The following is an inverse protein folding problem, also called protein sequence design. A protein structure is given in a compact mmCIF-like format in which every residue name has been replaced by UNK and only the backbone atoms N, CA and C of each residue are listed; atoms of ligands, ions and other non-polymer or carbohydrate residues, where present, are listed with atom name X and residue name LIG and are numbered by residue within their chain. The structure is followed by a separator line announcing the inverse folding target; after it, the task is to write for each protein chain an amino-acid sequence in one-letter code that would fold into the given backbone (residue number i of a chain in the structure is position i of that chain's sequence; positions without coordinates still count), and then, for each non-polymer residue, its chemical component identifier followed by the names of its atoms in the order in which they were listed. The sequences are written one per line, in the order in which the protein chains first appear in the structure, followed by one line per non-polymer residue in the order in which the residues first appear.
data_IF_488033661817
#
_entry.id   IF_488033661817
#
_cell.length_a   1.000
_cell.length_b   1.000
_cell.length_c   1.000
_cell.angle_alpha   90.00
_cell.angle_beta   90.00
_cell.angle_gamma   90.00
#
_symmetry.space_group_name_H-M   'P 1'
#
loop_
_entity.id
_entity.type
_entity.pdbx_description
1 polymer ?
#
# COMPACT_ATOMS: atom_id res chain seq x y z
N UNK A 1 -4.49 -10.21 12.16
CA UNK A 1 -3.07 -10.60 12.76
C UNK A 1 -2.50 -11.91 12.77
N UNK A 2 -3.93 -12.78 11.56
CA UNK A 2 -2.03 -14.07 11.15
C UNK A 2 -1.35 -13.92 10.21
N UNK A 3 -1.74 -13.03 9.36
CA UNK A 3 -1.02 -13.17 7.77
C UNK A 3 0.58 -12.05 7.70
N UNK A 4 0.72 -11.57 9.53
CA UNK A 4 2.19 -10.97 9.50
C UNK A 4 2.76 -11.50 10.19
N UNK A 5 2.27 -12.50 10.95
CA UNK A 5 3.27 -13.66 11.64
C UNK A 5 3.87 -14.71 10.41
N UNK A 6 2.58 -14.92 9.62
CA UNK A 6 3.07 -15.94 8.37
C UNK A 6 4.19 -15.45 7.38
N UNK A 7 4.12 -13.79 7.43
CA UNK A 7 5.02 -13.34 6.59
C UNK A 7 6.97 -13.35 7.51
N UNK A 8 7.16 -13.06 8.46
CA UNK A 8 7.77 -13.06 9.20
C UNK A 8 8.89 -14.67 8.89
N UNK A 9 10.30 -14.29 8.83
CA UNK A 9 11.48 -15.50 8.46
C UNK A 9 12.32 -14.97 9.66
N UNK A 10 12.94 -16.47 10.11
CA UNK A 10 13.77 -16.53 11.30
C UNK A 10 14.84 -16.36 10.76
N UNK A 11 16.26 -15.34 11.47
CA UNK A 11 17.35 -15.14 11.37
C UNK A 11 17.98 -15.22 12.55
N UNK A 12 19.15 -15.97 12.63
CA UNK A 12 20.10 -16.59 13.11
C UNK A 12 21.31 -15.44 13.08
N UNK A 13 21.35 -15.40 14.16
CA UNK A 13 22.86 -14.12 14.41
C UNK A 13 24.31 -14.77 15.07
N UNK A 14 25.24 -14.73 15.07
CA UNK A 14 26.37 -15.02 15.34
C UNK A 14 26.50 -13.82 16.53
N UNK A 15 27.67 -14.08 17.72
CA UNK A 15 28.19 -13.00 18.36
C UNK A 15 29.33 -12.19 17.53
N UNK A 16 29.25 -10.73 17.80
CA UNK A 16 30.10 -9.92 16.33
C UNK A 16 29.10 -9.47 15.20
N UNK A 17 28.29 -10.29 15.06
CA UNK A 17 27.67 -9.84 13.91
C UNK A 17 26.55 -8.62 13.88
N UNK A 18 27.08 -7.56 12.72
CA UNK A 18 26.10 -6.92 12.65
C UNK A 18 24.95 -7.01 11.90
N UNK A 19 24.03 -6.60 12.72
CA UNK A 19 22.64 -7.17 12.13
C UNK A 19 22.07 -5.95 10.79
N UNK A 20 22.23 -4.60 11.11
CA UNK A 20 21.72 -3.90 10.69
C UNK A 20 23.30 -2.41 10.63
N UNK A 21 23.40 -1.61 10.01
CA UNK A 21 24.57 -0.71 10.23
C UNK A 21 23.42 0.54 9.51
N UNK A 22 24.73 1.20 10.15
CA UNK A 22 23.58 2.64 10.33
C UNK A 22 24.33 3.55 9.32
N UNK A 23 23.47 4.46 8.23
CA UNK A 23 23.35 4.49 6.72
C UNK A 23 23.43 3.80 5.71
N UNK A 24 22.83 2.59 6.06
CA UNK A 24 22.31 1.53 4.89
C UNK A 24 20.72 1.99 4.94
N UNK A 25 20.12 1.02 3.50
CA UNK A 25 19.31 0.97 3.53
C UNK A 25 17.96 0.57 4.47
N UNK A 26 17.18 0.97 4.80
CA UNK A 26 15.96 0.35 5.02
C UNK A 26 15.59 -1.16 4.60
N UNK A 27 15.67 -2.28 4.77
CA UNK A 27 15.15 -3.78 4.21
C UNK A 27 14.24 -4.62 4.99
N UNK A 28 14.42 -4.31 6.57
CA UNK A 28 13.69 -4.92 7.25
C UNK A 28 13.75 -4.43 8.15
N UNK A 29 12.41 -4.98 9.44
CA UNK A 29 12.51 -4.36 10.72
C UNK A 29 12.70 -6.17 11.50
N UNK A 30 13.17 -5.77 12.46
CA UNK A 30 13.47 -7.18 12.94
C UNK A 30 12.75 -7.44 14.88
N UNK A 31 12.08 -8.19 14.95
CA UNK A 31 11.47 -8.75 16.85
C UNK A 31 12.80 -9.67 17.18
N UNK A 32 13.50 -9.41 18.45
CA UNK A 32 14.04 -10.43 19.19
C UNK A 32 13.44 -11.34 19.88
N UNK A 33 13.88 -12.47 19.77
CA UNK A 33 13.81 -14.13 19.64
C UNK A 33 14.46 -13.72 21.05
N UNK A 34 15.66 -14.12 20.91
CA UNK A 34 16.49 -14.10 21.67
C UNK A 34 17.96 -13.92 21.56
N UNK A 35 19.04 -13.30 22.43
CA UNK A 35 20.07 -13.16 22.41
C UNK A 35 20.09 -11.70 22.93
N UNK A 36 21.57 -11.19 23.02
CA UNK A 36 21.80 -9.98 23.47
C UNK A 36 22.49 -8.87 21.85
N UNK A 37 22.51 -7.91 21.90
CA UNK A 37 22.49 -7.35 21.28
C UNK A 37 22.77 -5.55 21.56
N UNK A 38 23.97 -5.17 21.09
CA UNK A 38 24.33 -3.15 21.33
C UNK A 38 23.92 -2.83 20.69
N UNK A 39 23.69 -0.86 20.50
CA UNK A 39 22.80 0.04 19.62
C UNK A 39 24.05 0.93 19.89
N UNK A 40 24.58 1.01 18.57
CA UNK A 40 25.57 2.19 18.29
C UNK A 40 25.08 3.02 17.52
N UNK A 41 25.52 4.61 17.86
CA UNK A 41 25.58 5.51 17.10
C UNK A 41 26.65 6.44 16.72
N UNK A 42 26.70 6.49 15.26
CA UNK A 42 28.01 7.46 15.05
C UNK A 42 27.29 8.91 14.93
N UNK A 43 28.34 9.68 16.03
CA UNK A 43 28.02 11.09 15.77
C UNK A 43 29.60 11.69 15.07
N UNK A 44 29.92 12.55 14.63
CA UNK A 44 30.95 13.33 14.22
C UNK A 44 32.18 12.05 13.84
N UNK A 45 31.99 10.97 13.04
CA UNK A 45 32.70 9.73 12.92
C UNK A 45 32.78 8.97 13.97
N UNK A 46 32.56 9.74 15.47
CA UNK A 46 32.57 8.16 16.79
C UNK A 46 31.75 8.05 17.17
N UNK A 47 31.63 6.21 16.93
CA UNK A 47 30.47 5.23 17.16
C UNK A 47 30.43 5.55 19.01
N UNK A 48 28.75 5.73 19.53
CA UNK A 48 28.53 5.80 20.73
C UNK A 48 27.62 4.45 21.30
N UNK A 49 28.08 3.81 22.23
CA UNK A 49 26.85 3.00 22.26
C UNK A 49 26.05 3.39 23.42
N UNK A 50 24.77 3.60 22.54
CA UNK A 50 23.50 4.64 23.06
C UNK A 50 22.50 3.77 23.83
N UNK A 51 22.97 2.41 24.05
CA UNK A 51 21.74 1.19 24.17
C UNK A 51 21.82 -0.08 24.18
N UNK A 52 20.92 -0.87 24.96
CA UNK A 52 21.29 -2.19 24.28
C UNK A 52 20.00 -3.20 24.67
N UNK A 53 19.56 -4.29 23.75
CA UNK A 53 18.77 -5.34 23.90
C UNK A 53 18.76 -6.54 24.92
N UNK A 54 18.21 -7.02 25.42
CA UNK A 54 19.08 -8.50 26.14
C UNK A 54 17.06 -8.99 26.21
N UNK A 55 17.35 -10.25 24.75
CA UNK A 55 16.42 -11.05 24.84
C UNK A 55 14.99 -10.46 24.45
N UNK A 56 14.86 -9.58 23.99
CA UNK A 56 13.85 -8.66 24.07
C UNK A 56 13.70 -7.54 23.03
N UNK A 57 12.51 -6.92 22.72
CA UNK A 57 12.77 -5.73 22.18
C UNK A 57 12.47 -5.77 20.42
N UNK A 58 12.93 -4.82 19.54
CA UNK A 58 12.46 -4.68 18.40
C UNK A 58 13.10 -3.66 17.87
N UNK A 59 13.26 -3.49 16.68
CA UNK A 59 14.67 -2.11 16.00
C UNK A 59 14.13 -2.90 14.41
N UNK A 60 14.73 -1.28 13.71
CA UNK A 60 14.46 -0.96 12.09
C UNK A 60 13.56 -0.58 11.98
N UNK A 61 12.36 -0.23 12.46
CA UNK A 61 11.37 0.62 12.00
C UNK A 61 11.25 1.72 11.29
N UNK A 62 12.36 2.65 11.83
CA UNK A 62 12.20 4.17 11.35
C UNK A 62 12.66 3.84 10.16
N UNK A 63 13.84 3.40 9.64
CA UNK A 63 14.19 3.47 8.07
C UNK A 63 12.72 3.50 7.04
N UNK A 64 12.21 2.28 7.43
CA UNK A 64 10.85 1.60 6.93
C UNK A 64 9.47 2.48 6.81
N UNK A 65 9.43 3.34 8.07
CA UNK A 65 8.32 3.80 8.48
C UNK A 65 8.89 5.40 7.49
N UNK A 66 10.16 5.97 7.78
CA UNK A 66 10.22 7.18 6.96
C UNK A 66 11.24 7.24 6.00
N UNK A 67 11.42 5.91 5.14
CA UNK A 67 11.87 5.67 3.94
C UNK A 67 13.20 6.39 3.80
N UNK A 68 13.93 6.37 5.12
CA UNK A 68 15.98 7.29 5.21
C UNK A 68 16.40 5.76 5.84
N UNK A 69 17.92 6.31 5.84
CA UNK A 69 18.62 5.40 6.27
C UNK A 69 18.70 4.93 7.85
N UNK A 70 19.44 3.95 7.57
CA UNK A 70 19.49 3.56 9.37
C UNK A 70 19.82 4.35 10.26
N UNK A 71 19.07 4.60 11.29
CA UNK A 71 19.61 5.50 12.49
C UNK A 71 20.76 4.94 13.33
N UNK A 72 20.97 3.71 13.36
CA UNK A 72 21.96 3.71 14.32
C UNK A 72 22.87 2.03 13.41
N UNK A 73 23.49 1.11 14.54
CA UNK A 73 24.08 0.01 14.09
C UNK A 73 23.72 -0.80 15.02
N UNK A 74 23.46 -2.38 14.63
CA UNK A 74 23.23 -3.32 16.06
C UNK A 74 24.04 -4.14 15.72
N UNK A 75 24.54 -4.90 16.73
CA UNK A 75 25.91 -5.95 16.97
C UNK A 75 25.09 -6.68 17.87
N UNK A 76 25.02 -7.82 17.45
CA UNK A 76 25.03 -8.91 18.94
C UNK A 76 26.01 -9.10 19.48
N UNK A 77 25.72 -9.38 20.40
CA UNK A 77 27.03 -9.41 21.90
C UNK A 77 26.45 -11.32 22.22
N UNK A 78 25.93 -11.69 21.79
CA UNK A 78 25.80 -13.26 21.87
C UNK A 78 24.99 -13.74 21.02
N UNK A 79 24.92 -15.05 20.73
CA UNK A 79 24.69 -15.93 19.44
C UNK A 79 23.23 -15.46 19.77
N UNK A 80 22.12 -15.72 18.91
CA UNK A 80 20.61 -15.54 19.02
C UNK A 80 19.67 -15.87 17.27
N UNK A 81 18.67 -15.30 17.58
CA UNK A 81 17.62 -15.12 16.65
C UNK A 81 17.14 -14.10 16.82
N UNK A 82 16.02 -13.58 15.63
CA UNK A 82 15.78 -12.67 14.95
C UNK A 82 14.52 -12.71 14.31
N UNK A 83 13.09 -12.73 14.82
CA UNK A 83 12.43 -12.37 13.26
C UNK A 83 12.13 -11.15 12.76
N UNK A 84 12.46 -11.56 11.18
CA UNK A 84 12.61 -10.48 10.06
C UNK A 84 11.49 -10.89 9.44
N UNK A 85 10.77 -9.05 9.42
CA UNK A 85 9.65 -8.55 8.67
C UNK A 85 10.48 -7.82 6.92
N UNK A 86 10.04 -8.43 5.81
CA UNK A 86 10.74 -7.69 4.85
C UNK A 86 9.53 -6.46 4.71
N UNK A 87 10.62 -4.90 4.43
CA UNK A 87 9.76 -3.63 4.05
C UNK A 87 8.59 -3.53 3.10
N UNK A 88 8.57 -4.12 2.23
CA UNK A 88 7.21 -4.23 0.94
C UNK A 88 6.26 -4.72 1.81
N UNK A 89 6.53 -5.69 2.92
CA UNK A 89 5.69 -6.04 3.29
C UNK A 89 4.67 -5.72 4.76
N UNK A 90 5.54 -5.19 5.63
CA UNK A 90 5.47 -4.44 6.50
C UNK A 90 4.71 -2.96 6.51
N UNK A 91 5.59 -2.58 5.18
CA UNK A 91 4.83 -1.00 4.16
C UNK A 91 3.48 -1.21 4.45
N UNK A 92 2.70 -2.64 3.17
CA UNK A 92 1.79 -2.34 2.82
C UNK A 92 0.70 -3.09 3.90
N UNK A 93 1.01 -4.11 5.15
CA UNK A 93 0.08 -4.76 6.15
C UNK A 93 -0.18 -3.54 7.12
N UNK A 94 0.60 -2.50 7.67
CA UNK A 94 0.28 -1.16 8.58
C UNK A 94 -0.78 -0.31 7.97
N UNK A 95 -0.72 -0.08 6.81
CA UNK A 95 -1.43 1.19 6.67
C UNK A 95 -3.12 0.56 5.60
N UNK A 96 -2.80 -0.70 5.39
CA UNK A 96 -3.81 -1.22 4.74
C UNK A 96 -5.38 -1.19 6.11
N UNK A 97 -6.39 -0.74 5.79
CA UNK A 97 -7.52 -1.00 6.76
C UNK A 97 -8.13 -2.15 6.20
N UNK A 98 -9.07 -2.84 6.38
CA UNK A 98 -10.24 -3.53 6.05
C UNK A 98 -11.42 -3.15 6.56
N UNK A 99 -12.47 -2.47 4.64
CA UNK A 99 -13.81 -2.30 5.28
C UNK A 99 -13.99 -3.72 4.69
N UNK A 100 -15.69 -3.73 4.93
CA UNK A 100 -16.92 -4.15 4.91
C UNK A 100 -18.22 -3.85 4.07
N UNK A 101 -18.43 -3.95 2.94
CA UNK A 101 -19.47 -3.65 2.63
C UNK A 101 -20.89 -4.67 2.19
N UNK A 102 -21.84 -4.02 2.27
CA UNK A 102 -23.00 -4.80 1.84
C UNK A 102 -23.74 -5.01 0.92
N UNK A 103 -24.75 -5.74 0.48
CA UNK A 103 -24.88 -5.73 -0.88
C UNK A 103 -25.42 -4.66 -1.53
N UNK A 104 -25.16 -3.96 -2.48
CA UNK A 104 -25.42 -2.45 -2.97
C UNK A 104 -24.79 -1.59 -2.13
N UNK A 105 -24.17 -1.29 -1.44
CA UNK A 105 -23.72 -0.17 -0.53
C UNK A 105 -22.87 0.65 -1.79
N UNK A 106 -22.64 1.48 -1.72
CA UNK A 106 -21.83 2.21 -2.95
C UNK A 106 -20.25 3.10 -1.69
N UNK A 107 -19.13 2.19 -2.35
CA UNK A 107 -18.00 2.16 -2.05
C UNK A 107 -17.28 3.45 -2.41
N UNK A 108 -17.48 3.79 -3.66
CA UNK A 108 -16.60 5.37 -4.50
C UNK A 108 -18.36 6.02 -5.09
N UNK A 109 -18.13 7.56 -4.97
CA UNK A 109 -18.93 8.12 -5.70
C UNK A 109 -18.45 8.87 -6.93
N UNK A 110 -18.42 9.13 -8.23
CA UNK A 110 -18.57 9.23 -9.43
C UNK A 110 -18.27 10.90 -8.61
N UNK A 111 -17.06 11.60 -9.29
CA UNK A 111 -17.01 12.96 -9.27
C UNK A 111 -16.30 13.36 -7.27
N UNK A 112 -16.23 12.63 -6.55
CA UNK A 112 -15.25 12.71 -5.43
C UNK A 112 -14.18 13.00 -5.24
N UNK A 113 -13.58 13.55 -4.68
CA UNK A 113 -12.10 13.43 -4.38
C UNK A 113 -11.71 12.15 -3.93
N UNK A 114 -10.69 12.08 -4.50
CA UNK A 114 -10.09 10.33 -4.06
C UNK A 114 -9.59 10.15 -2.70
N UNK A 115 -9.65 9.63 -2.02
CA UNK A 115 -8.88 9.57 -0.45
C UNK A 115 -8.28 8.01 -0.25
N UNK A 116 -8.73 7.42 -0.92
CA UNK A 116 -8.31 5.79 -0.98
C UNK A 116 -7.92 5.00 -2.12
N UNK A 117 -7.95 3.94 -2.40
CA UNK A 117 -7.06 2.99 -3.10
C UNK A 117 -7.63 1.94 -2.47
N UNK A 118 -8.26 0.58 -3.62
CA UNK A 118 -9.04 -0.52 -3.22
C UNK A 118 -8.60 -1.76 -3.95
N UNK A 119 -8.59 -2.82 -3.09
CA UNK A 119 -8.06 -4.39 -3.42
C UNK A 119 -9.23 -4.97 -3.09
N UNK A 120 -9.93 -5.97 -3.72
CA UNK A 120 -11.06 -6.75 -3.13
C UNK A 120 -10.33 -7.72 -2.53
N UNK A 121 -10.66 -7.98 -1.45
CA UNK A 121 -9.92 -9.33 -0.57
C UNK A 121 -11.12 -10.21 -0.68
N UNK A 122 -12.79 -10.29 -0.80
CA UNK A 122 -13.58 -11.42 -1.03
C UNK A 122 -14.96 -10.29 -1.99
N UNK A 123 -15.75 -11.39 -2.16
CA UNK A 123 -16.63 -10.53 -2.90
C UNK A 123 -16.67 -9.92 -4.35
N UNK A 124 -17.78 -9.15 -4.85
CA UNK A 124 -17.55 -8.64 -6.53
C UNK A 124 -18.10 -7.30 -6.37
N UNK A 125 -17.38 -5.95 -7.22
CA UNK A 125 -17.38 -4.92 -7.44
C UNK A 125 -18.10 -4.46 -8.49
N UNK A 126 -18.99 -3.75 -8.42
CA UNK A 126 -19.52 -3.06 -9.45
C UNK A 126 -18.52 -1.88 -10.04
N UNK A 127 -18.60 -1.72 -11.29
CA UNK A 127 -18.05 0.11 -11.47
C UNK A 127 -18.70 0.19 -12.69
N UNK A 128 -19.24 1.51 -12.46
CA UNK A 128 -20.52 2.12 -12.96
C UNK A 128 -20.53 3.47 -13.13
N UNK A 129 -20.72 4.22 -14.49
CA UNK A 129 -20.27 5.60 -14.83
C UNK A 129 -21.62 6.31 -15.39
N UNK A 130 -21.81 7.02 -14.68
CA UNK A 130 -22.79 8.40 -15.44
C UNK A 130 -22.02 9.39 -16.63
N UNK A 131 -23.29 9.47 -17.70
CA UNK A 131 -22.42 10.44 -18.53
C UNK A 131 -22.80 11.75 -18.24
N UNK A 132 -21.75 12.59 -18.44
CA UNK A 132 -21.95 13.80 -18.65
C UNK A 132 -22.51 14.70 -19.83
N UNK A 133 -23.56 15.71 -19.40
CA UNK A 133 -24.63 16.11 -20.83
C UNK A 133 -25.43 15.60 -20.70
N UNK A 134 -26.43 15.01 -20.61
CA UNK A 134 -27.81 14.69 -20.68
C UNK A 134 -28.97 14.64 -19.46
N UNK A 135 -29.88 15.69 -19.55
CA UNK A 135 -30.33 15.96 -18.58
C UNK A 135 -31.23 14.56 -17.45
N UNK A 136 -31.01 15.55 -15.91
CA UNK A 136 -31.84 14.31 -15.00
C UNK A 136 -32.85 13.43 -14.96
N UNK A 137 -33.50 13.21 -16.37
CA UNK A 137 -34.49 12.72 -16.14
C UNK A 137 -34.76 11.36 -16.92
N UNK A 138 -33.36 10.24 -16.72
CA UNK A 138 -33.50 9.27 -17.14
C UNK A 138 -32.84 8.40 -15.79
N UNK A 139 -33.50 7.84 -15.01
CA UNK A 139 -33.17 6.88 -14.32
C UNK A 139 -32.16 5.58 -14.26
N UNK A 140 -32.18 5.79 -15.61
CA UNK A 140 -31.26 4.71 -16.02
C UNK A 140 -29.72 4.98 -16.65
N UNK A 141 -29.47 6.24 -16.19
CA UNK A 141 -27.95 6.87 -16.87
C UNK A 141 -27.14 6.30 -16.33
N UNK A 142 -26.63 5.16 -15.91
CA UNK A 142 -25.28 5.10 -15.12
C UNK A 142 -24.81 3.37 -16.28
N UNK A 143 -24.27 3.15 -16.92
CA UNK A 143 -23.70 2.63 -17.45
C UNK A 143 -22.11 1.54 -16.72
N UNK A 144 -22.65 0.59 -16.69
CA UNK A 144 -21.20 -0.36 -16.17
C UNK A 144 -20.53 -0.79 -16.83
N UNK A 145 -19.25 -0.30 -16.72
CA UNK A 145 -17.84 -0.34 -17.29
C UNK A 145 -17.44 -1.39 -16.75
N UNK A 146 -17.09 -2.42 -15.78
CA UNK A 146 -16.50 -3.21 -15.45
C UNK A 146 -16.91 -3.83 -14.03
N UNK A 147 -16.21 -4.99 -13.48
CA UNK A 147 -16.50 -5.65 -12.57
C UNK A 147 -15.11 -6.21 -11.55
N UNK A 148 -15.21 -6.14 -10.67
CA UNK A 148 -13.84 -6.51 -9.80
C UNK A 148 -14.05 -7.15 -9.04
N UNK A 149 -13.10 -8.35 -8.73
CA UNK A 149 -13.25 -9.59 -8.00
C UNK A 149 -12.03 -9.91 -7.52
N UNK A 150 -11.61 -10.98 -6.49
CA UNK A 150 -10.97 -11.15 -5.34
C UNK A 150 -9.45 -11.04 -6.31
N UNK A 151 -8.46 -9.90 -5.58
CA UNK A 151 -7.22 -9.96 -5.86
C UNK A 151 -7.62 -8.71 -6.86
N UNK A 152 -8.33 -8.23 -8.02
CA UNK A 152 -8.32 -7.23 -8.54
C UNK A 152 -8.61 -5.44 -7.49
N UNK A 153 -8.10 -4.91 -8.25
CA UNK A 153 -8.08 -3.19 -7.73
C UNK A 153 -8.91 -2.30 -8.21
N UNK A 154 -9.00 -0.93 -7.20
CA UNK A 154 -10.24 -0.25 -8.13
C UNK A 154 -9.78 1.53 -7.73
N UNK A 155 -9.95 2.46 -8.30
CA UNK A 155 -9.97 3.91 -7.53
C UNK A 155 -8.44 4.41 -7.44
N UNK A 156 -7.52 3.78 -7.76
CA UNK A 156 -6.37 3.71 -8.49
C UNK A 156 -6.57 5.50 -9.75
N UNK A 157 -7.14 5.21 -10.60
CA UNK A 157 -7.47 6.51 -11.46
C UNK A 157 -7.51 7.35 -10.94
N UNK A 158 -8.01 8.23 -10.01
CA UNK A 158 -8.17 9.38 -9.62
C UNK A 158 -6.67 9.93 -8.44
N UNK A 159 -5.94 9.09 -8.21
CA UNK A 159 -4.41 8.88 -7.01
C UNK A 159 -4.09 8.90 -8.15
N UNK A 160 -3.29 8.48 -9.35
CA UNK A 160 -2.93 8.64 -10.49
C UNK A 160 -2.74 10.20 -11.26
N UNK A 161 -3.54 10.49 -11.73
CA UNK A 161 -4.58 11.52 -12.18
C UNK A 161 -4.25 13.19 -11.52
N UNK A 162 -4.85 12.92 -10.46
CA UNK A 162 -4.68 13.75 -9.50
C UNK A 162 -6.34 14.64 -9.72
N UNK A 163 -7.34 13.56 -10.45
CA UNK A 163 -8.67 14.90 -10.87
C UNK A 163 -9.70 13.57 -10.22
N UNK A 164 -10.95 14.22 -9.67
CA UNK A 164 -11.80 13.56 -9.20
C UNK A 164 -11.95 12.38 -9.46
N UNK A 165 -12.84 11.45 -8.57
CA UNK A 165 -13.29 9.86 -8.95
C UNK A 165 -14.38 9.93 -10.36
N UNK A 166 -13.71 9.14 -11.90
CA UNK A 166 -14.23 8.75 -12.88
C UNK A 166 -15.47 8.08 -12.90
N UNK A 167 -15.94 7.19 -11.75
CA UNK A 167 -16.59 6.76 -12.02
C UNK A 167 -17.50 6.41 -10.06
N UNK A 168 -18.48 5.63 -10.32
CA UNK A 168 -19.06 5.52 -9.37
C UNK A 168 -18.75 3.63 -8.53
N UNK A 169 -18.83 2.84 -7.50
CA UNK A 169 -18.14 1.69 -7.19
C UNK A 169 -19.20 1.26 -6.40
N UNK A 170 -19.99 0.36 -6.63
CA UNK A 170 -20.82 -0.79 -5.87
C UNK A 170 -20.48 -2.03 -5.16
N UNK A 171 -20.80 -2.50 -4.34
CA UNK A 171 -20.45 -3.75 -3.58
C UNK A 171 -22.01 -4.57 -4.11
N UNK A 172 -21.40 -5.67 -4.90
CA UNK A 172 -22.30 -7.38 -5.59
C UNK A 172 -22.35 -8.22 -4.41
N UNK A 173 -23.31 -8.20 -3.62
CA UNK A 173 -23.30 -9.29 -2.21
C UNK A 173 -22.29 -8.39 -1.13
N UNK A 174 -22.01 -9.26 -0.04
CA UNK A 174 -21.24 -8.74 0.66
C UNK A 174 -19.87 -9.06 0.52
N UNK A 175 -19.07 -7.46 0.37
CA UNK A 175 -17.68 -7.09 -0.25
C UNK A 175 -16.94 -7.20 1.18
N UNK A 176 -15.65 -7.57 1.08
CA UNK A 176 -14.24 -7.11 1.61
C UNK A 176 -13.41 -6.23 0.60
N UNK A 177 -12.64 -5.54 1.29
CA UNK A 177 -11.50 -4.61 0.50
C UNK A 177 -10.51 -4.25 1.55
N UNK A 178 -9.61 -4.66 1.19
CA UNK A 178 -8.07 -3.76 1.58
C UNK A 178 -8.31 -2.22 0.82
N UNK A 179 -8.36 -1.04 2.09
CA UNK A 179 -8.50 -0.26 1.61
C UNK A 179 -7.18 0.36 2.01
N UNK A 180 -6.45 1.77 1.03
CA UNK A 180 -5.04 2.26 1.70
C UNK A 180 -5.14 3.83 1.24
N UNK A 181 -5.45 4.47 2.13
CA UNK A 181 -5.27 6.40 1.89
C UNK A 181 -4.29 6.28 1.21
N UNK A 182 -4.43 7.94 0.67
CA UNK A 182 -3.59 8.44 -0.80
C UNK A 182 -2.09 8.33 -0.16
N UNK A 183 -1.47 8.99 1.56
CA UNK A 183 -0.61 8.93 1.71
C UNK A 183 0.33 7.71 1.87
N UNK A 184 0.13 6.31 2.09
CA UNK A 184 -0.08 5.49 2.25
C UNK A 184 0.05 4.81 0.54
N UNK A 185 -0.82 5.03 -0.44
CA UNK A 185 -0.80 5.04 -1.69
C UNK A 185 0.49 5.13 -2.57
N UNK A 186 0.85 6.54 -2.13
CA UNK A 186 1.72 7.32 -3.11
C UNK A 186 3.18 6.87 -2.29
N UNK A 187 3.10 6.70 -1.14
CA UNK A 187 4.55 5.98 -0.45
C UNK A 187 5.25 4.60 -1.02
N UNK A 188 4.00 3.67 -1.01
CA UNK A 188 4.39 2.61 -0.85
C UNK A 188 4.49 1.90 -2.44
N UNK A 189 3.43 2.89 -3.16
CA UNK A 189 3.10 2.11 -4.70
C UNK A 189 3.69 3.36 -5.60
N UNK A 190 4.30 4.44 -5.09
CA UNK A 190 4.64 5.20 -6.04
C UNK A 190 5.46 4.71 -6.94
N UNK A 191 6.79 3.66 -6.74
CA UNK A 191 7.66 2.93 -8.06
C UNK A 191 6.69 2.47 -8.79
N UNK A 192 5.42 1.82 -8.54
CA UNK A 192 4.15 0.88 -9.29
C UNK A 192 3.63 2.11 -10.33
N UNK A 193 3.30 3.15 -9.99
CA UNK A 193 2.65 3.87 -10.82
C UNK A 193 2.63 3.67 -12.18
N UNK A 194 4.14 3.62 -12.73
CA UNK A 194 4.25 3.53 -14.36
C UNK A 194 3.69 2.21 -14.95
N UNK A 195 3.50 1.12 -13.59
CA UNK A 195 2.85 0.23 -14.29
C UNK A 195 1.50 0.67 -14.66
N UNK A 196 0.38 1.00 -13.49
CA UNK A 196 -0.42 1.55 -13.01
C UNK A 196 -1.04 2.77 -14.52
N UNK A 197 -0.48 3.03 -14.44
CA UNK A 197 -0.22 4.44 -16.39
C UNK A 197 -0.05 3.15 -17.43
N UNK A 198 -0.08 2.54 -17.34
CA UNK A 198 0.10 1.70 -18.84
C UNK A 198 -1.54 0.89 -18.64
N UNK A 199 -1.89 0.69 -17.64
CA UNK A 199 -3.30 -0.25 -18.10
C UNK A 199 -4.36 1.09 -17.60
N UNK A 200 -3.94 2.40 -17.87
CA UNK A 200 -4.92 3.90 -18.30
C UNK A 200 -5.63 3.62 -19.91
N UNK A 201 -4.23 3.70 -20.50
CA UNK A 201 -4.77 3.38 -22.36
C UNK A 201 -5.82 2.08 -22.67
N UNK A 202 -5.82 1.14 -22.03
CA UNK A 202 -6.86 0.17 -21.76
C UNK A 202 -8.30 0.42 -21.29
N UNK A 203 -8.20 1.93 -20.26
CA UNK A 203 -9.18 2.26 -19.89
C UNK A 203 -10.05 3.37 -20.89
N UNK A 204 -9.41 4.21 -21.50
CA UNK A 204 -9.39 5.16 -22.62
C UNK A 204 -10.18 4.45 -23.43
N UNK A 205 -9.70 3.12 -24.16
CA UNK A 205 -9.87 2.30 -25.26
C UNK A 205 -11.59 1.91 -24.66
N UNK A 206 -11.94 1.48 -23.55
CA UNK A 206 -12.97 1.08 -22.98
C UNK A 206 -14.04 2.30 -23.00
N UNK A 207 -13.67 3.18 -22.80
CA UNK A 207 -14.69 4.32 -22.37
C UNK A 207 -15.06 5.00 -23.79
N UNK A 208 -13.57 5.05 -24.49
CA UNK A 208 -14.16 5.77 -25.96
C UNK A 208 -15.10 4.39 -26.98
N UNK A 209 -15.01 3.09 -26.64
CA UNK A 209 -16.21 2.13 -27.01
C UNK A 209 -17.23 2.37 -26.76
N UNK A 210 -17.75 2.58 -25.38
CA UNK A 210 -18.90 2.63 -24.96
C UNK A 210 -19.29 4.05 -25.13
N UNK A 211 -18.96 5.04 -24.84
CA UNK A 211 -19.28 6.19 -24.72
C UNK A 211 -18.70 7.78 -25.96
N UNK A 212 -18.23 7.05 -26.92
CA UNK A 212 -17.57 7.68 -28.12
C UNK A 212 -16.67 8.95 -27.85
N UNK A 213 -16.16 8.80 -26.29
CA UNK A 213 -15.76 9.57 -25.98
C UNK A 213 -14.28 9.09 -24.48
N UNK A 214 -13.32 9.54 -24.30
CA UNK A 214 -12.79 9.06 -22.70
C UNK A 214 -12.80 9.84 -21.80
N UNK A 215 -13.95 10.61 -21.63
CA UNK A 215 -14.46 11.43 -20.66
C UNK A 215 -13.56 12.38 -20.03
N UNK A 216 -12.73 12.58 -20.78
CA UNK A 216 -11.57 13.27 -20.35
C UNK A 216 -10.87 12.93 -19.20
N UNK A 217 -10.82 11.60 -18.77
CA UNK A 217 -10.20 11.09 -17.76
C UNK A 217 -8.38 11.43 -17.78
N UNK A 218 -7.72 11.53 -18.51
CA UNK A 218 -6.57 11.58 -18.91
C UNK A 218 -6.27 12.81 -19.32
N UNK A 219 -5.02 13.94 -19.20
CA UNK A 219 -5.35 15.13 -20.46
C UNK A 219 -4.29 14.88 -21.62
N UNK A 220 -5.17 15.78 -22.25
CA UNK A 220 -4.28 15.36 -24.28
C UNK A 220 -2.37 15.19 -23.84
N UNK A 221 -2.14 14.02 -24.38
CA UNK A 221 -0.50 14.26 -24.48
C UNK A 221 -0.01 15.10 -25.57
N UNK A 222 0.69 16.36 -25.21
CA UNK A 222 0.71 17.23 -25.94
C UNK A 222 2.27 16.76 -26.34
#
# INVERSE_FOLDING_TARGET
MSQVLDAMFEKLVKEGEHVIDQGDDGDNFYVIDRGTFDIYVKCDGVGRCVGNYDNRGSFGELALMYNTPRAATITATSPGALWGLVSERLKVVDVIGTKVYNDGEQIIAQGDLADSFFIVESGEVKITMKRKGKSEVEENGAVEIARCSRGQYFGELALVTNKPRAASAHAIGTVKCLAMDVQAFERLLGPCMEIMKRNIATYEEQLVALFGTNMDIVEPTA
#
